data_IF_054278277731
#
_entry.id   IF_054278277731
#
_cell.length_a   1.000
_cell.length_b   1.000
_cell.length_c   1.000
_cell.angle_alpha   90.00
_cell.angle_beta   90.00
_cell.angle_gamma   90.00
#
_symmetry.space_group_name_H-M   'P 1'
#
loop_
_entity.id
_entity.type
_entity.pdbx_description
1 polymer ?
#
# COMPACT_ATOMS: atom_id res chain seq x y z
N UNK A 1 3.84 -20.30 8.74
CA UNK A 1 3.35 -19.13 8.31
C UNK A 1 4.87 -18.32 7.33
N UNK A 2 4.92 -18.29 6.17
CA UNK A 2 6.13 -17.49 5.84
C UNK A 2 5.87 -16.30 5.93
N UNK A 3 7.22 -15.67 6.18
CA UNK A 3 7.39 -14.37 6.41
C UNK A 3 8.06 -13.89 5.00
N UNK A 4 6.76 -13.68 3.94
CA UNK A 4 7.11 -13.21 2.40
C UNK A 4 7.07 -11.84 2.24
N UNK A 5 7.56 -11.23 2.07
CA UNK A 5 8.11 -10.34 1.10
C UNK A 5 7.34 -10.53 -0.57
N UNK A 6 6.46 -9.57 -0.89
CA UNK A 6 5.97 -9.59 -1.98
C UNK A 6 6.69 -7.55 -3.01
N UNK A 7 8.03 -8.13 -3.62
CA UNK A 7 7.83 -7.26 -4.67
C UNK A 7 8.94 -8.16 -5.79
N UNK A 8 8.48 -8.17 -6.94
CA UNK A 8 8.95 -8.93 -8.27
C UNK A 8 8.92 -10.47 -8.22
N UNK A 9 8.30 -10.77 -7.75
CA UNK A 9 7.59 -12.19 -8.26
C UNK A 9 8.61 -13.54 -7.73
N UNK A 10 9.67 -13.14 -6.98
CA UNK A 10 10.37 -14.06 -6.37
C UNK A 10 10.06 -14.77 -4.93
N UNK A 11 9.66 -15.27 -4.49
CA UNK A 11 9.32 -16.13 -3.42
C UNK A 11 10.87 -16.76 -3.23
N UNK A 12 11.71 -15.81 -2.03
CA UNK A 12 12.94 -16.27 -1.50
C UNK A 12 12.85 -18.05 -0.80
N UNK A 13 13.65 -18.04 -0.46
CA UNK A 13 13.67 -19.68 0.02
C UNK A 13 13.65 -19.14 1.96
N UNK A 14 12.92 -19.81 2.87
CA UNK A 14 13.06 -19.49 4.40
C UNK A 14 14.11 -19.42 4.89
N UNK A 15 14.59 -18.15 5.31
CA UNK A 15 16.09 -17.99 6.31
C UNK A 15 15.70 -18.04 7.56
N UNK A 16 15.20 -18.00 8.14
CA UNK A 16 14.34 -18.24 9.85
C UNK A 16 13.44 -19.14 10.19
N UNK A 17 13.42 -19.70 10.99
CA UNK A 17 12.50 -21.01 11.55
C UNK A 17 11.15 -20.18 12.08
N UNK A 18 9.64 -20.36 11.88
CA UNK A 18 8.67 -20.29 12.53
C UNK A 18 8.38 -21.58 13.82
N UNK A 19 8.49 -21.51 14.63
CA UNK A 19 8.60 -21.80 16.21
C UNK A 19 7.13 -21.60 16.96
N UNK A 20 6.63 -22.02 17.42
CA UNK A 20 4.85 -21.69 18.49
C UNK A 20 5.49 -22.23 19.65
N UNK A 21 6.26 -21.97 20.45
CA UNK A 21 6.52 -22.41 21.84
C UNK A 21 6.03 -21.52 22.24
N UNK A 22 6.32 -20.29 22.26
CA UNK A 22 5.30 -18.54 23.00
C UNK A 22 4.28 -18.57 22.68
N UNK A 23 3.13 -18.61 23.84
CA UNK A 23 1.96 -18.36 24.28
C UNK A 23 1.70 -16.79 22.94
N UNK A 24 2.41 -16.19 21.85
CA UNK A 24 2.39 -15.34 21.18
C UNK A 24 0.92 -15.35 20.30
N UNK A 25 -0.06 -13.96 21.58
CA UNK A 25 -1.19 -14.55 20.44
C UNK A 25 -1.88 -13.00 20.34
N UNK A 26 -2.39 -12.42 19.50
CA UNK A 26 -3.27 -11.11 19.38
C UNK A 26 -4.46 -11.40 19.08
N UNK A 27 -5.72 -10.20 19.41
CA UNK A 27 -6.88 -10.88 19.49
C UNK A 27 -7.17 -10.91 17.69
N UNK A 28 -8.00 -11.79 17.70
CA UNK A 28 -8.81 -11.85 16.47
C UNK A 28 -8.04 -12.87 15.28
N UNK A 29 -6.47 -13.25 15.71
CA UNK A 29 -5.97 -14.32 15.04
C UNK A 29 -5.34 -15.74 15.49
N UNK A 30 -4.86 -16.16 15.17
CA UNK A 30 -4.35 -17.55 15.17
C UNK A 30 -3.00 -17.42 15.92
N UNK A 31 -2.39 -18.58 16.72
CA UNK A 31 -1.09 -18.25 17.45
C UNK A 31 -0.15 -18.00 16.53
N UNK A 32 0.63 -16.75 16.78
CA UNK A 32 1.55 -16.11 15.95
C UNK A 32 3.25 -16.74 16.55
N UNK A 33 3.62 -17.11 14.76
CA UNK A 33 5.59 -17.39 15.81
C UNK A 33 5.99 -16.93 16.44
N UNK A 34 6.87 -17.59 17.25
CA UNK A 34 7.93 -16.84 18.18
C UNK A 34 8.95 -15.60 17.50
N UNK A 35 9.18 -14.98 18.60
CA UNK A 35 10.04 -13.59 18.46
C UNK A 35 9.34 -12.07 17.01
N UNK A 36 8.16 -12.95 16.69
CA UNK A 36 7.41 -11.32 16.13
C UNK A 36 6.72 -11.21 17.12
N UNK A 37 7.06 -9.64 17.19
CA UNK A 37 6.17 -8.55 17.98
C UNK A 37 5.16 -7.89 17.08
N UNK A 38 3.56 -7.80 17.10
CA UNK A 38 2.72 -7.28 16.72
C UNK A 38 2.24 -6.37 17.45
N UNK A 39 2.18 -5.33 16.86
CA UNK A 39 1.65 -3.78 17.51
C UNK A 39 0.47 -3.29 16.56
N UNK A 40 -0.27 -3.34 17.15
CA UNK A 40 -1.06 -1.89 16.60
C UNK A 40 -1.41 -0.67 16.20
N UNK A 41 -1.55 -0.45 15.35
CA UNK A 41 -1.40 1.17 15.61
C UNK A 41 -2.90 2.06 16.20
N UNK A 42 -2.24 2.85 16.62
CA UNK A 42 -2.76 4.10 17.15
C UNK A 42 -4.16 4.50 16.16
N UNK A 43 -5.39 4.60 17.14
CA UNK A 43 -6.72 4.57 16.32
C UNK A 43 -6.72 5.89 15.68
N UNK A 44 -5.80 7.08 15.64
CA UNK A 44 -5.76 8.06 14.69
C UNK A 44 -5.32 8.00 13.39
N UNK A 45 -4.15 6.71 13.25
CA UNK A 45 -3.70 6.37 11.94
C UNK A 45 -4.62 4.64 11.43
N UNK A 46 -5.36 4.70 12.29
CA UNK A 46 -6.57 3.60 11.59
C UNK A 46 -7.46 3.80 11.06
N UNK A 47 -8.22 3.23 10.19
CA UNK A 47 -9.13 3.65 9.23
C UNK A 47 -9.18 5.45 8.38
N UNK A 48 -8.00 5.74 8.58
CA UNK A 48 -6.98 7.18 7.65
C UNK A 48 -7.72 7.27 6.20
N UNK A 49 -8.48 8.02 5.77
CA UNK A 49 -8.52 8.39 4.20
C UNK A 49 -7.10 9.77 4.17
N UNK A 50 -6.54 9.32 3.25
CA UNK A 50 -5.54 10.63 2.13
C UNK A 50 -5.92 10.96 0.83
N UNK A 51 -6.59 12.07 0.86
CA UNK A 51 -6.70 12.11 -0.70
C UNK A 51 -5.32 13.23 -1.17
N UNK A 52 -4.24 12.85 -2.30
CA UNK A 52 -3.36 12.95 -2.63
C UNK A 52 -3.59 14.91 -3.55
N UNK A 53 -3.02 15.71 -3.57
CA UNK A 53 -3.27 16.91 -4.72
C UNK A 53 -3.12 16.17 -5.82
N UNK A 54 -4.19 17.08 -7.06
CA UNK A 54 -4.27 16.64 -8.45
C UNK A 54 -3.24 16.81 -9.20
N UNK A 55 -2.88 15.79 -9.97
CA UNK A 55 -1.57 15.89 -10.68
C UNK A 55 -2.17 15.78 -12.13
N UNK A 56 -1.79 16.12 -13.49
CA UNK A 56 -1.93 15.97 -14.83
C UNK A 56 -2.00 14.07 -14.87
N UNK A 57 -2.43 13.57 -15.55
CA UNK A 57 -2.42 12.36 -15.75
C UNK A 57 -1.45 11.90 -16.96
N UNK A 58 -0.22 11.83 -16.60
CA UNK A 58 1.02 11.39 -17.27
C UNK A 58 0.70 9.87 -18.82
N UNK A 59 0.05 9.18 -18.18
CA UNK A 59 -0.35 8.09 -19.04
C UNK A 59 -1.39 8.72 -20.16
N UNK A 60 -2.19 9.65 -20.46
CA UNK A 60 -2.51 10.03 -21.20
C UNK A 60 -1.75 11.43 -22.03
N UNK A 61 -1.07 11.53 -21.45
CA UNK A 61 0.74 12.59 -22.16
C UNK A 61 1.39 11.67 -22.31
N UNK A 62 1.33 10.99 -22.72
CA UNK A 62 2.46 9.71 -23.44
C UNK A 62 2.21 8.92 -24.49
N UNK A 63 2.54 9.67 -25.55
CA UNK A 63 1.85 8.93 -27.09
C UNK A 63 1.22 9.90 -27.66
N UNK A 64 0.32 9.40 -28.35
CA UNK A 64 -0.90 10.16 -28.76
C UNK A 64 -1.83 10.80 -28.59
N UNK A 65 -1.51 12.25 -27.58
CA UNK A 65 -2.41 12.54 -26.66
C UNK A 65 -3.56 13.21 -27.16
N UNK A 66 -4.48 12.75 -27.18
CA UNK A 66 -5.95 13.76 -27.47
C UNK A 66 -6.53 14.60 -26.26
N UNK A 67 -5.80 15.64 -26.02
CA UNK A 67 -6.59 16.85 -25.47
C UNK A 67 -6.54 18.14 -26.09
N UNK A 68 -7.99 18.31 -25.20
CA UNK A 68 -8.34 19.91 -25.79
C UNK A 68 -7.56 20.71 -25.51
N UNK A 69 -6.06 21.98 -26.03
CA UNK A 69 -5.49 22.83 -25.14
C UNK A 69 -6.67 23.61 -24.30
N UNK A 70 -7.74 24.26 -24.99
CA UNK A 70 -8.60 25.13 -24.42
C UNK A 70 -9.39 24.44 -22.88
N UNK A 71 -9.14 23.27 -22.73
CA UNK A 71 -9.78 22.72 -21.43
C UNK A 71 -8.13 22.33 -20.89
N UNK A 72 -7.84 22.36 -21.30
CA UNK A 72 -5.72 21.82 -20.72
C UNK A 72 -5.79 20.27 -19.97
N UNK A 73 -4.89 20.18 -19.37
CA UNK A 73 -4.46 18.37 -19.37
C UNK A 73 -5.56 18.17 -18.57
N UNK A 74 -5.69 16.68 -18.51
CA UNK A 74 -6.19 15.43 -17.72
C UNK A 74 -5.39 15.53 -16.37
N UNK A 75 -6.30 15.58 -15.38
CA UNK A 75 -6.08 15.56 -14.15
C UNK A 75 -6.28 13.94 -13.40
N UNK A 76 -5.25 13.76 -12.40
CA UNK A 76 -5.86 12.65 -12.06
C UNK A 76 -5.63 12.94 -10.36
N UNK A 77 -6.03 12.43 -9.35
CA UNK A 77 -5.80 12.39 -7.90
C UNK A 77 -6.55 11.39 -7.26
N UNK A 78 -5.51 10.94 -6.49
CA UNK A 78 -5.51 9.75 -5.75
C UNK A 78 -6.26 9.75 -4.30
N UNK A 79 -6.74 8.83 -4.28
CA UNK A 79 -7.69 8.52 -2.50
C UNK A 79 -7.13 6.79 -2.32
N UNK A 80 -6.38 7.30 -0.76
CA UNK A 80 -6.05 6.03 -0.36
C UNK A 80 -6.38 5.93 1.21
N UNK A 81 -7.33 4.92 1.44
CA UNK A 81 -7.43 4.52 2.71
C UNK A 81 -6.63 2.90 3.68
N UNK A 82 -6.41 3.53 4.34
CA UNK A 82 -5.40 2.33 5.27
C UNK A 82 -6.60 2.29 6.24
N UNK A 83 -6.54 0.55 6.59
CA UNK A 83 -7.42 0.22 7.85
C UNK A 83 -6.77 -1.18 8.46
N UNK A 84 -7.03 -1.68 10.03
CA UNK A 84 -6.57 -2.79 10.05
C UNK A 84 -4.78 -2.44 10.16
N UNK A 85 -4.50 -1.56 10.52
CA UNK A 85 -2.66 -1.66 10.42
C UNK A 85 -2.04 -1.90 11.79
N UNK A 86 -1.37 -3.33 11.53
CA UNK A 86 -0.28 -3.11 12.50
C UNK A 86 1.06 -2.96 11.93
N UNK A 87 1.98 -2.59 12.64
CA UNK A 87 3.38 -2.76 12.89
C UNK A 87 3.93 -4.27 13.43
N UNK A 88 4.53 -5.00 12.26
CA UNK A 88 5.46 -6.12 12.64
C UNK A 88 7.09 -6.22 12.34
N UNK A 89 7.27 -6.47 13.96
CA UNK A 89 9.10 -6.10 14.26
C UNK A 89 9.33 -7.85 14.14
N UNK A 90 10.57 -8.06 13.71
CA UNK A 90 11.12 -9.33 14.18
C UNK A 90 12.15 -9.03 15.55
N UNK A 91 11.72 -9.81 16.50
CA UNK A 91 12.53 -9.30 17.61
C UNK A 91 13.88 -10.12 18.37
N UNK A 92 13.57 -11.61 17.79
CA UNK A 92 14.17 -12.64 18.34
C UNK A 92 14.15 -13.72 17.65
N UNK A 93 14.88 -14.06 16.58
CA UNK A 93 14.54 -15.53 15.60
C UNK A 93 15.53 -16.23 15.12
N UNK A 94 15.78 -17.77 15.26
CA UNK A 94 16.05 -18.53 15.18
C UNK A 94 16.66 -18.65 13.17
N UNK A 95 17.73 -19.28 12.66
CA UNK A 95 17.71 -18.94 11.49
C UNK A 95 17.28 -20.90 10.88
N UNK A 96 16.91 -20.84 10.17
CA UNK A 96 16.10 -22.02 9.52
C UNK A 96 17.76 -22.97 9.53
N UNK A 97 18.04 -24.56 9.58
CA UNK A 97 19.07 -25.30 9.90
C UNK A 97 19.22 -25.13 8.27
N UNK A 98 18.75 -25.18 7.02
CA UNK A 98 19.22 -25.41 5.68
C UNK A 98 19.56 -24.10 5.31
N UNK A 99 19.45 -23.06 5.93
CA UNK A 99 20.06 -21.43 5.70
C UNK A 99 21.26 -21.60 6.26
N UNK A 100 21.41 -22.49 7.41
CA UNK A 100 22.98 -22.08 8.32
C UNK A 100 23.23 -23.12 7.57
N UNK A 101 23.18 -24.35 7.01
CA UNK A 101 23.84 -25.59 6.44
C UNK A 101 24.66 -24.30 4.96
N UNK A 102 23.80 -24.23 4.04
CA UNK A 102 24.61 -23.53 2.95
C UNK A 102 25.24 -22.35 3.64
N UNK A 103 24.79 -21.25 4.96
CA UNK A 103 25.75 -20.63 5.24
C UNK A 103 26.89 -20.94 5.41
N UNK A 104 27.34 -21.70 6.09
CA UNK A 104 28.37 -22.75 6.39
C UNK A 104 29.28 -23.06 5.17
N UNK A 105 28.73 -23.54 4.32
CA UNK A 105 29.35 -23.70 3.25
C UNK A 105 30.08 -22.68 2.38
N UNK A 106 29.66 -21.86 2.29
CA UNK A 106 30.54 -20.61 2.14
C UNK A 106 31.24 -20.49 3.04
N UNK A 107 32.48 -20.23 2.82
CA UNK A 107 33.77 -19.94 2.85
C UNK A 107 34.56 -18.93 2.41
N UNK A 108 35.82 -18.79 2.71
CA UNK A 108 36.86 -17.26 1.88
C UNK A 108 36.95 -17.90 0.31
N UNK A 109 37.42 -18.85 0.28
CA UNK A 109 37.00 -19.74 -1.33
C UNK A 109 36.21 -19.51 -2.10
N UNK A 110 34.84 -19.39 -1.91
CA UNK A 110 33.72 -19.14 -2.43
C UNK A 110 33.56 -18.75 -3.69
N UNK A 111 33.41 -18.72 -4.83
CA UNK A 111 33.23 -18.22 -6.31
C UNK A 111 31.98 -17.61 -6.35
N UNK A 112 32.08 -16.24 -7.29
CA UNK A 112 31.50 -15.27 -7.41
C UNK A 112 29.79 -15.69 -7.77
N UNK A 113 30.35 -17.18 -8.80
CA UNK A 113 29.37 -17.75 -8.93
C UNK A 113 28.04 -18.33 -8.01
N UNK A 114 29.10 -19.25 -6.51
CA UNK A 114 28.00 -19.51 -5.61
C UNK A 114 27.17 -18.23 -4.74
N UNK A 115 28.35 -17.22 -4.72
CA UNK A 115 27.59 -15.75 -4.10
C UNK A 115 26.81 -15.49 -4.70
N UNK A 116 26.22 -15.50 -6.10
CA UNK A 116 25.42 -14.77 -7.28
C UNK A 116 24.39 -15.96 -6.77
N UNK A 117 24.40 -17.52 -6.59
CA UNK A 117 23.28 -18.05 -6.77
C UNK A 117 22.61 -18.46 -5.48
N UNK A 118 23.50 -18.15 -4.61
CA UNK A 118 23.09 -18.25 -3.04
C UNK A 118 21.82 -16.61 -2.65
N UNK A 119 22.19 -15.08 -3.40
CA UNK A 119 21.80 -14.07 -3.54
C UNK A 119 20.30 -14.36 -4.58
N UNK A 120 20.24 -15.36 -5.08
CA UNK A 120 19.83 -15.63 -6.49
C UNK A 120 18.16 -16.04 -5.39
N UNK A 121 18.72 -17.17 -4.59
CA UNK A 121 18.16 -18.14 -4.11
C UNK A 121 17.44 -17.61 -2.46
N UNK A 122 18.26 -16.81 -2.23
CA UNK A 122 17.73 -16.16 -0.62
C UNK A 122 17.31 -15.13 -1.24
N UNK A 123 17.78 -13.85 -1.45
CA UNK A 123 17.51 -12.39 -1.73
C UNK A 123 19.07 -11.62 -0.58
N UNK A 124 19.10 -10.63 -0.86
CA UNK A 124 19.98 -9.85 -0.39
C UNK A 124 19.47 -9.18 1.17
N UNK A 125 18.30 -9.26 1.37
CA UNK A 125 17.90 -8.68 3.01
C UNK A 125 16.67 -9.61 3.29
N UNK A 126 16.44 -9.43 4.41
CA UNK A 126 15.50 -10.00 5.10
C UNK A 126 14.15 -9.05 5.62
N UNK A 127 13.26 -9.06 6.00
CA UNK A 127 12.36 -8.20 6.82
C UNK A 127 12.34 -7.82 7.97
N UNK A 128 12.73 -6.77 8.95
CA UNK A 128 13.14 -6.50 10.52
C UNK A 128 11.77 -5.95 10.60
N UNK A 129 11.40 -5.21 10.10
CA UNK A 129 10.24 -4.44 10.19
C UNK A 129 8.88 -4.03 9.06
N UNK A 130 8.09 -3.87 9.04
CA UNK A 130 6.81 -4.16 8.20
C UNK A 130 6.09 -3.35 8.95
N UNK A 131 5.06 -2.28 7.67
CA UNK A 131 3.27 -2.24 8.11
C UNK A 131 2.63 -3.21 7.23
N UNK A 132 1.69 -4.08 8.16
CA UNK A 132 0.93 -5.15 7.45
C UNK A 132 -0.49 -4.54 8.13
N UNK A 133 -1.50 -4.62 6.77
CA UNK A 133 -2.91 -4.20 6.93
C UNK A 133 -3.95 -4.38 5.78
N UNK A 134 -4.73 -3.64 5.57
CA UNK A 134 -6.14 -3.40 4.75
C UNK A 134 -5.93 -1.57 4.00
N UNK A 135 -5.19 -1.63 2.54
CA UNK A 135 -5.49 -0.81 1.72
C UNK A 135 -6.04 -0.62 0.83
N UNK A 136 -6.85 0.58 0.87
CA UNK A 136 -7.64 0.28 -0.69
C UNK A 136 -7.45 2.22 -0.94
N UNK A 137 -7.21 1.77 -2.51
CA UNK A 137 -6.29 2.79 -3.66
C UNK A 137 -7.44 2.84 -4.52
N UNK A 138 -8.25 4.25 -4.86
CA UNK A 138 -8.66 4.73 -5.87
C UNK A 138 -8.28 5.85 -6.45
N UNK A 139 -8.40 5.79 -7.69
CA UNK A 139 -8.10 7.10 -8.59
C UNK A 139 -9.35 8.03 -9.06
N UNK A 140 -9.15 8.97 -8.95
CA UNK A 140 -10.27 9.91 -9.76
C UNK A 140 -9.99 10.73 -10.71
N UNK A 141 -10.46 10.47 -12.09
CA UNK A 141 -9.91 11.02 -13.03
C UNK A 141 -10.42 12.21 -13.55
N UNK A 142 -9.90 13.34 -14.24
CA UNK A 142 -10.76 14.58 -13.98
C UNK A 142 -10.35 14.88 -15.86
N UNK A 143 -11.60 15.61 -16.33
CA UNK A 143 -11.13 15.94 -18.03
C UNK A 143 -10.15 16.83 -18.03
N UNK A 144 -10.33 18.19 -16.90
CA UNK A 144 -9.49 19.06 -16.50
C UNK A 144 -9.30 19.89 -15.36
N UNK A 145 -8.39 20.51 -15.33
CA UNK A 145 -7.60 21.63 -13.97
C UNK A 145 -8.99 21.89 -13.44
N UNK A 146 -9.60 22.63 -14.59
CA UNK A 146 -10.52 23.70 -14.59
C UNK A 146 -11.69 22.92 -13.79
N UNK A 147 -12.36 21.80 -14.35
CA UNK A 147 -13.83 21.20 -13.98
C UNK A 147 -12.83 20.19 -12.16
N UNK A 148 -11.83 19.81 -12.38
CA UNK A 148 -11.26 19.81 -10.69
C UNK A 148 -11.34 20.84 -10.07
N UNK A 149 -10.91 22.13 -9.94
CA UNK A 149 -11.15 23.05 -9.36
C UNK A 149 -12.44 23.21 -8.73
N UNK A 150 -13.53 23.59 -9.71
CA UNK A 150 -14.90 23.70 -9.75
C UNK A 150 -15.57 22.54 -8.68
N UNK A 151 -15.39 21.50 -8.75
CA UNK A 151 -16.06 20.29 -8.09
C UNK A 151 -15.54 20.86 -6.82
N UNK A 152 -13.82 20.65 -6.95
CA UNK A 152 -13.08 21.01 -4.86
C UNK A 152 -13.98 22.55 -4.10
N UNK A 153 -14.10 23.24 -5.15
CA UNK A 153 -14.79 24.50 -4.54
C UNK A 153 -16.41 24.31 -3.68
N UNK A 154 -16.92 23.33 -5.06
CA UNK A 154 -18.43 22.94 -4.73
C UNK A 154 -18.53 22.52 -3.47
N UNK A 155 -17.84 21.47 -3.67
CA UNK A 155 -17.51 20.11 -2.53
C UNK A 155 -17.47 20.75 -1.39
N UNK A 156 -16.09 22.10 -1.02
CA UNK A 156 -16.21 22.56 0.16
C UNK A 156 -17.16 23.02 0.74
N UNK A 157 -17.88 24.35 -0.57
CA UNK A 157 -18.95 25.03 -0.26
C UNK A 157 -20.08 23.92 0.36
N UNK A 158 -20.54 22.83 0.04
CA UNK A 158 -21.17 21.82 0.83
C UNK A 158 -20.81 21.53 1.74
N UNK A 159 -19.58 21.06 2.24
CA UNK A 159 -19.26 20.78 3.70
C UNK A 159 -19.51 21.66 4.52
N UNK A 160 -18.73 23.25 3.84
CA UNK A 160 -19.01 23.87 4.96
C UNK A 160 -20.67 24.19 5.59
N UNK A 161 -21.62 24.25 4.95
CA UNK A 161 -23.10 24.14 4.73
C UNK A 161 -23.68 23.18 5.69
N UNK A 162 -23.07 21.81 5.35
CA UNK A 162 -23.36 20.68 6.22
C UNK A 162 -22.79 20.51 7.44
N UNK A 163 -22.82 20.94 8.08
CA UNK A 163 -23.08 20.97 9.48
C UNK A 163 -23.22 19.58 10.16
N UNK A 164 -22.62 18.44 10.51
CA UNK A 164 -22.70 17.18 10.98
C UNK A 164 -23.10 16.13 9.88
N UNK A 165 -21.79 15.42 9.38
CA UNK A 165 -21.73 14.18 9.42
C UNK A 165 -20.30 13.68 9.04
N UNK A 166 -19.95 12.51 10.56
CA UNK A 166 -19.22 11.60 10.48
C UNK A 166 -18.67 10.79 9.58
N UNK A 167 -18.95 10.93 8.16
CA UNK A 167 -18.15 10.31 7.10
C UNK A 167 -16.88 11.33 6.65
N UNK A 168 -15.71 10.09 6.27
CA UNK A 168 -14.85 11.20 5.83
C UNK A 168 -14.97 12.11 4.52
N UNK A 169 -14.26 13.13 4.68
CA UNK A 169 -14.61 13.98 3.44
C UNK A 169 -14.46 13.25 2.12
N UNK A 170 -14.21 12.10 1.68
CA UNK A 170 -13.76 11.22 0.90
C UNK A 170 -14.56 10.58 0.64
N UNK A 171 -16.16 10.12 1.29
CA UNK A 171 -16.78 9.57 0.81
C UNK A 171 -18.05 10.20 0.22
N UNK A 172 -17.91 11.28 0.28
CA UNK A 172 -18.49 12.70 0.28
C UNK A 172 -18.18 12.54 -1.14
N UNK A 173 -16.79 12.87 -1.89
CA UNK A 173 -16.32 13.21 -3.00
C UNK A 173 -16.49 12.26 -3.99
N UNK A 174 -16.43 10.94 -3.39
CA UNK A 174 -16.72 9.88 -4.29
C UNK A 174 -17.71 9.49 -4.57
N UNK A 175 -18.58 9.74 -3.79
CA UNK A 175 -20.50 9.34 -3.63
C UNK A 175 -20.72 10.73 -4.36
N UNK A 176 -20.37 11.93 -4.19
CA UNK A 176 -20.58 12.90 -5.30
C UNK A 176 -20.15 12.89 -6.72
N UNK A 177 -19.23 12.49 -7.03
CA UNK A 177 -18.53 12.19 -8.13
C UNK A 177 -19.49 10.89 -9.19
N UNK A 178 -19.98 9.85 -8.05
CA UNK A 178 -21.11 8.73 -8.53
C UNK A 178 -22.11 9.38 -9.08
N UNK A 179 -22.68 10.41 -7.96
CA UNK A 179 -24.03 10.96 -8.19
C UNK A 179 -23.82 11.86 -9.40
N UNK A 180 -23.00 12.86 -9.75
CA UNK A 180 -22.86 13.35 -10.78
C UNK A 180 -22.65 12.50 -11.54
N UNK A 181 -21.99 11.42 -12.10
CA UNK A 181 -21.77 10.78 -13.39
C UNK A 181 -23.55 10.01 -13.83
N UNK A 182 -24.16 10.05 -12.19
CA UNK A 182 -25.60 9.43 -12.72
C UNK A 182 -26.61 10.76 -12.92
N UNK A 183 -26.49 11.82 -12.27
CA UNK A 183 -27.23 13.19 -12.82
C UNK A 183 -26.78 13.82 -14.14
N UNK A 184 -25.52 14.06 -14.90
CA UNK A 184 -25.34 14.01 -16.28
C UNK A 184 -25.31 13.51 -17.09
N UNK A 185 -26.40 13.29 -17.96
CA UNK A 185 -26.49 12.83 -18.98
C UNK A 185 -26.19 13.71 -19.94
N UNK A 186 -25.92 14.30 -19.53
CA UNK A 186 -25.42 15.48 -20.96
C UNK A 186 -24.12 16.00 -20.64
N UNK A 187 -23.54 15.25 -21.75
CA UNK A 187 -22.02 15.65 -22.29
C UNK A 187 -21.78 14.28 -23.08
N UNK A 188 -22.53 14.11 -24.83
CA UNK A 188 -22.09 13.63 -25.86
C UNK A 188 -23.09 15.08 -26.64
#
# INVERSE_FOLDING_TARGET
MRILHRRNGFYTERMFYAYFRDNNFIKDFPQLADGLMVIPLPVEEQCRGVLSEPLPNLQLLSGDAQFSEATGYPMMQQWRVRSNLYRVKLSAITLSTDFSKVLKSLTADSTREELLAFIQQYGSHYISEALYGSELTCNIYFPSKKSQQQLWLQYQKVKLNSVLQKNPPVLQILQFSSIFAYLNPFQQ
#
